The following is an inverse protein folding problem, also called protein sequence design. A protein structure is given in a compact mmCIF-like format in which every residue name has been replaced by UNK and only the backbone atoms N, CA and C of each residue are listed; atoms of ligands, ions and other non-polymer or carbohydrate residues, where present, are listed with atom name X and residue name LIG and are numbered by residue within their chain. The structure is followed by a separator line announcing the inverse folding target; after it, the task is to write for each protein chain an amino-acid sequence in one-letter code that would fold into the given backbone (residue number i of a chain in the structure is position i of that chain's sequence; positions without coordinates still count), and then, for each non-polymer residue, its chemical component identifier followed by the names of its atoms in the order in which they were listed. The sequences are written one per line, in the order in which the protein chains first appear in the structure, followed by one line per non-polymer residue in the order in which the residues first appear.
data_IF_250628107860
#
_entry.id   IF_250628107860
#
_cell.length_a   1.000
_cell.length_b   1.000
_cell.length_c   1.000
_cell.angle_alpha   90.00
_cell.angle_beta   90.00
_cell.angle_gamma   90.00
#
_symmetry.space_group_name_H-M   'P 1'
#
loop_
_entity.id
_entity.type
_entity.pdbx_description
1 polymer ?
#
# COMPACT_ATOMS: atom_id res chain seq x y z
N UNK A 1 3.85 -16.83 4.20
CA UNK A 1 3.48 -16.75 5.44
C UNK A 1 2.37 -17.09 5.66
N UNK A 2 2.15 -17.73 6.99
CA UNK A 2 0.77 -17.99 6.78
C UNK A 2 0.06 -17.27 7.81
N UNK A 3 -1.44 -17.56 7.51
CA UNK A 3 -2.61 -16.60 7.59
C UNK A 3 -4.00 -17.52 8.37
N UNK A 4 -4.57 -17.34 9.25
CA UNK A 4 -5.70 -17.62 9.68
C UNK A 4 -7.00 -17.29 9.65
N UNK A 5 -7.99 -17.76 9.67
CA UNK A 5 -9.33 -16.96 9.79
C UNK A 5 -10.30 -16.92 10.68
N UNK A 6 -10.73 -16.05 11.00
CA UNK A 6 -11.74 -15.60 12.36
C UNK A 6 -13.28 -15.22 11.47
N UNK A 7 -14.12 -15.91 11.94
CA UNK A 7 -15.47 -15.77 11.25
C UNK A 7 -16.72 -16.11 12.46
N UNK A 8 -17.53 -14.98 12.14
CA UNK A 8 -19.07 -15.05 12.61
C UNK A 8 -20.02 -14.66 11.53
N UNK A 9 -21.34 -14.80 11.44
CA UNK A 9 -22.30 -15.04 10.61
C UNK A 9 -22.16 -13.80 8.80
N UNK A 10 -21.83 -12.69 9.94
CA UNK A 10 -21.52 -11.30 9.01
C UNK A 10 -20.02 -10.79 8.79
N UNK A 11 -19.43 -11.35 9.74
CA UNK A 11 -17.70 -10.75 9.23
C UNK A 11 -17.05 -12.01 9.40
N UNK A 12 -15.78 -11.67 8.75
CA UNK A 12 -14.86 -12.47 8.80
C UNK A 12 -13.53 -11.66 8.59
N UNK A 13 -11.85 -12.05 9.38
CA UNK A 13 -11.17 -11.15 9.18
C UNK A 13 -9.92 -12.55 9.14
N UNK A 14 -9.51 -11.69 8.47
CA UNK A 14 -8.11 -12.73 7.85
C UNK A 14 -7.15 -11.88 8.46
N UNK A 15 -6.02 -13.24 9.15
CA UNK A 15 -5.15 -12.08 9.85
C UNK A 15 -3.75 -13.12 10.10
N UNK A 16 -2.55 -12.45 10.69
CA UNK A 16 -1.04 -13.20 10.62
C UNK A 16 -1.07 -13.46 12.03
N UNK A 17 -1.31 -15.01 11.83
CA UNK A 17 -1.20 -15.50 13.61
C UNK A 17 0.45 -14.85 14.25
N UNK A 18 1.75 -15.04 14.09
CA UNK A 18 2.49 -14.31 14.13
C UNK A 18 2.35 -12.83 14.62
N UNK A 19 1.34 -12.04 14.53
CA UNK A 19 1.29 -10.87 14.92
C UNK A 19 -0.03 -10.86 15.57
N UNK A 20 -0.57 -11.46 15.57
CA UNK A 20 -2.34 -11.48 16.50
C UNK A 20 -2.53 -12.99 16.88
N UNK A 21 -2.99 -12.82 17.89
CA UNK A 21 -3.02 -14.80 18.05
C UNK A 21 -4.14 -14.80 18.11
N UNK A 22 -5.65 -13.89 18.28
CA UNK A 22 -6.96 -13.95 17.72
C UNK A 22 -7.80 -12.65 17.76
N UNK A 23 -7.58 -12.01 16.38
CA UNK A 23 -8.35 -10.83 16.25
C UNK A 23 -9.74 -10.57 17.00
N UNK A 24 -10.35 -9.66 17.23
CA UNK A 24 -11.46 -9.06 17.57
C UNK A 24 -12.02 -8.41 16.91
N UNK A 25 -12.89 -8.15 16.60
CA UNK A 25 -13.22 -6.68 15.54
C UNK A 25 -13.03 -5.74 16.13
N UNK A 26 -13.03 -5.01 17.48
CA UNK A 26 -12.89 -3.97 18.22
C UNK A 26 -10.88 -3.69 17.94
N UNK A 27 -10.74 -4.30 17.34
CA UNK A 27 -9.06 -3.84 17.30
C UNK A 27 -8.85 -3.36 15.61
N UNK A 28 -9.51 -3.43 15.02
CA UNK A 28 -10.11 -2.43 13.67
C UNK A 28 -10.69 -0.63 14.33
N UNK A 29 -11.74 -0.87 15.37
CA UNK A 29 -11.57 0.80 15.58
C UNK A 29 -10.49 1.59 16.32
N UNK A 30 -10.20 2.51 15.89
CA UNK A 30 -8.94 3.02 16.40
C UNK A 30 -9.39 3.84 17.55
N UNK A 31 -10.11 3.51 18.13
CA UNK A 31 -10.69 4.45 19.61
C UNK A 31 -10.69 3.41 20.24
N UNK A 32 -10.52 2.62 20.58
CA UNK A 32 -10.51 1.06 20.99
C UNK A 32 -8.60 1.21 21.50
N UNK A 33 -7.84 1.95 20.88
CA UNK A 33 -6.58 1.94 21.12
C UNK A 33 -6.01 3.23 22.03
N UNK A 34 -5.01 3.54 23.09
CA UNK A 34 -4.98 3.95 24.48
C UNK A 34 -4.23 5.29 23.11
N UNK A 35 -3.46 5.27 22.04
CA UNK A 35 -3.51 6.09 21.57
C UNK A 35 -3.48 6.13 19.91
N UNK A 36 -3.95 6.94 19.23
CA UNK A 36 -4.04 6.75 18.05
C UNK A 36 -3.96 8.45 17.60
N UNK A 37 -3.50 8.42 16.19
CA UNK A 37 -3.40 9.23 14.89
C UNK A 37 -4.22 9.13 13.89
N UNK A 38 -5.14 10.30 13.36
CA UNK A 38 -5.46 10.61 11.87
C UNK A 38 -4.40 10.81 11.25
N UNK A 39 -4.10 10.15 9.63
CA UNK A 39 -3.43 10.13 8.87
C UNK A 39 -4.34 11.05 7.88
N UNK A 40 -4.52 12.48 7.93
CA UNK A 40 -4.37 13.45 7.19
C UNK A 40 -3.93 13.56 5.32
N UNK A 41 -3.52 12.30 4.79
CA UNK A 41 -3.32 12.63 2.97
C UNK A 41 -3.39 11.57 2.91
N UNK A 42 -5.35 11.71 2.59
CA UNK A 42 -6.40 10.86 1.63
C UNK A 42 -7.76 10.67 1.44
N UNK A 43 -7.62 9.95 0.61
CA UNK A 43 -9.18 10.08 0.67
C UNK A 43 -10.75 9.17 1.54
N UNK A 44 -9.48 8.25 2.34
CA UNK A 44 -10.32 7.14 3.74
C UNK A 44 -9.71 7.49 4.70
N UNK A 45 -10.17 6.84 5.87
CA UNK A 45 -10.25 7.33 7.10
C UNK A 45 -9.02 5.97 7.31
N UNK A 46 -7.93 6.71 7.91
CA UNK A 46 -6.44 6.47 8.42
C UNK A 46 -6.14 6.52 9.62
N UNK A 47 -5.80 5.90 10.33
CA UNK A 47 -5.26 5.76 11.96
C UNK A 47 -4.27 5.14 12.24
N UNK A 48 -3.17 5.96 12.50
CA UNK A 48 -1.79 5.27 13.36
C UNK A 48 -2.44 5.00 14.49
N UNK A 49 -1.83 3.72 15.28
CA UNK A 49 -2.57 3.26 16.29
C UNK A 49 -1.21 2.54 17.22
N UNK A 50 -0.99 2.90 18.43
CA UNK A 50 0.32 2.51 18.92
C UNK A 50 -0.49 1.70 20.72
N UNK A 51 -0.03 0.91 20.95
CA UNK A 51 -0.03 -0.25 22.27
C UNK A 51 0.74 -0.98 22.62
N UNK A 52 0.98 -1.22 23.41
CA UNK A 52 2.54 -2.27 24.02
C UNK A 52 3.23 -2.56 22.85
N UNK A 53 3.84 -1.92 22.55
CA UNK A 53 4.84 -1.69 21.16
C UNK A 53 4.53 -2.34 19.81
N UNK A 54 3.19 -2.43 19.71
CA UNK A 54 2.57 -2.90 18.89
C UNK A 54 2.09 -1.30 17.98
N UNK A 55 2.38 -0.88 16.40
CA UNK A 55 2.68 0.34 16.03
C UNK A 55 1.91 0.06 14.48
N UNK A 56 0.63 0.29 14.44
CA UNK A 56 -0.23 -0.08 13.22
C UNK A 56 -0.75 0.67 12.02
N UNK A 57 -1.05 0.56 11.25
CA UNK A 57 -2.02 1.73 10.42
C UNK A 57 -3.29 0.92 9.84
N UNK A 58 -4.83 1.34 10.51
CA UNK A 58 -5.83 0.97 10.24
C UNK A 58 -6.12 1.90 9.31
N UNK A 59 -6.60 1.33 8.17
CA UNK A 59 -7.25 1.61 6.71
C UNK A 59 -8.49 1.35 6.56
N UNK A 60 -9.43 1.96 6.40
CA UNK A 60 -10.42 1.93 6.03
C UNK A 60 -11.03 2.16 4.90
N UNK A 61 -11.56 1.32 3.74
CA UNK A 61 -11.80 1.59 2.53
C UNK A 61 -13.24 2.13 2.35
N UNK A 62 -12.73 3.52 1.48
CA UNK A 62 -13.79 4.31 1.66
C UNK A 62 -13.90 4.13 -0.75
N UNK A 63 -15.62 4.27 -1.38
CA UNK A 63 -15.60 4.89 -2.35
C UNK A 63 -15.43 6.00 -2.77
N UNK A 64 -14.15 5.97 -3.62
CA UNK A 64 -14.01 7.65 -4.41
C UNK A 64 -15.19 8.25 -5.55
N UNK A 65 -15.36 9.39 -5.26
CA UNK A 65 -16.03 9.82 -7.36
C UNK A 65 -17.61 10.44 -6.32
N UNK A 66 -18.30 10.56 -7.42
CA UNK A 66 -20.07 11.10 -7.21
C UNK A 66 -20.66 10.84 -6.48
N UNK A 67 -20.48 9.28 -6.37
CA UNK A 67 -21.33 8.19 -5.54
C UNK A 67 -20.87 8.60 -3.95
N UNK A 68 -20.13 8.89 -3.56
CA UNK A 68 -19.35 8.88 -2.06
C UNK A 68 -21.03 9.46 -1.44
N UNK A 69 -21.81 10.09 -1.77
CA UNK A 69 -22.58 10.94 -1.12
C UNK A 69 -23.87 9.76 -0.57
N UNK A 70 -24.25 9.09 -0.86
CA UNK A 70 -24.91 7.91 -1.19
C UNK A 70 -24.37 6.53 -0.40
N UNK A 71 -23.20 6.12 -0.28
CA UNK A 71 -22.74 4.84 -0.25
C UNK A 71 -21.36 5.22 -0.39
N UNK A 72 -20.64 5.26 0.98
CA UNK A 72 -19.41 6.17 0.96
C UNK A 72 -18.54 5.08 1.43
N UNK A 73 -19.07 3.93 1.74
CA UNK A 73 -18.45 2.71 2.70
C UNK A 73 -18.60 1.46 2.26
N UNK A 74 -19.42 1.17 1.06
CA UNK A 74 -19.99 0.05 0.94
C UNK A 74 -19.71 -0.59 -0.59
N UNK A 75 -19.41 -2.23 -0.95
CA UNK A 75 -18.81 -2.85 -2.19
C UNK A 75 -19.95 -3.88 -2.79
N UNK A 76 -20.29 -3.92 -3.78
CA UNK A 76 -21.01 -5.24 -3.83
C UNK A 76 -19.85 -6.39 -3.87
N UNK A 77 -21.01 -8.03 -3.03
CA UNK A 77 -19.71 -8.72 -2.87
C UNK A 77 -20.20 -9.62 -3.34
N UNK A 78 -19.09 -10.38 -3.80
CA UNK A 78 -19.45 -11.50 -4.91
C UNK A 78 -18.55 -12.54 -4.28
N UNK A 79 -18.09 -13.20 -2.77
CA UNK A 79 -17.60 -13.51 -1.46
C UNK A 79 -16.41 -12.99 -1.53
N UNK A 80 -16.30 -13.50 -0.01
CA UNK A 80 -14.83 -13.10 0.93
C UNK A 80 -13.53 -12.89 0.13
N UNK A 81 -13.17 -13.53 -0.74
CA UNK A 81 -12.05 -13.93 -1.32
C UNK A 81 -11.95 -12.85 -2.29
N UNK A 82 -12.63 -12.34 -2.81
CA UNK A 82 -12.97 -11.12 -3.84
C UNK A 82 -13.19 -10.05 -3.59
N UNK A 83 -13.15 -9.80 -2.27
CA UNK A 83 -12.95 -8.26 -1.53
C UNK A 83 -11.85 -7.63 -1.48
N UNK A 84 -11.78 -6.34 -1.61
CA UNK A 84 -10.62 -5.54 -1.81
C UNK A 84 -9.87 -5.66 -0.68
N UNK A 85 -9.85 -6.16 0.83
CA UNK A 85 -9.40 -6.27 1.76
C UNK A 85 -8.12 -7.48 2.14
N UNK A 86 -9.12 -8.51 1.58
CA UNK A 86 -8.45 -10.05 1.71
C UNK A 86 -7.70 -9.99 0.35
N UNK A 87 -8.15 -9.04 -0.48
CA UNK A 87 -6.80 -9.14 -1.91
C UNK A 87 -5.93 -8.41 -1.75
N UNK A 88 -5.60 -7.36 -1.09
CA UNK A 88 -4.78 -6.62 -0.46
C UNK A 88 -3.73 -7.61 0.44
N UNK A 89 -4.38 -8.03 1.49
CA UNK A 89 -3.57 -8.80 2.51
C UNK A 89 -3.48 -9.75 2.13
N UNK A 90 -3.81 -11.14 1.10
CA UNK A 90 -2.93 -11.88 0.46
C UNK A 90 -1.58 -11.52 -0.49
N UNK A 91 -1.97 -10.58 -1.20
CA UNK A 91 -0.72 -10.09 -2.41
C UNK A 91 0.34 -9.65 -1.53
N UNK A 92 0.07 -8.50 0.04
CA UNK A 92 1.58 -7.96 0.68
C UNK A 92 1.85 -9.54 1.10
N UNK A 93 1.58 -10.27 1.40
CA UNK A 93 1.86 -11.61 1.95
C UNK A 93 2.84 -12.41 0.88
N UNK A 94 2.30 -12.27 -0.34
CA UNK A 94 3.22 -13.09 -1.29
C UNK A 94 4.16 -12.21 -1.48
N UNK A 95 3.96 -11.24 -1.71
CA UNK A 95 4.91 -9.86 -1.98
C UNK A 95 6.33 -10.06 -0.85
N UNK A 96 5.94 -10.32 0.32
CA UNK A 96 7.01 -10.37 1.16
C UNK A 96 7.50 -11.86 1.62
N UNK A 97 7.08 -12.93 0.59
CA UNK A 97 7.53 -14.24 0.63
C UNK A 97 8.53 -13.92 -0.78
N UNK A 98 8.49 -13.14 -1.64
CA UNK A 98 8.92 -12.99 -2.80
C UNK A 98 10.51 -11.52 -2.34
N UNK A 99 10.37 -11.26 -1.47
CA UNK A 99 11.67 -10.24 -1.01
C UNK A 99 11.34 -8.84 -0.93
N UNK A 100 10.04 -8.31 -2.23
CA UNK A 100 9.57 -7.62 -2.23
C UNK A 100 9.32 -6.44 -0.97
N UNK A 101 9.84 -5.74 -0.92
CA UNK A 101 9.54 -4.54 0.17
C UNK A 101 8.50 -3.61 0.44
N UNK A 102 6.93 -4.28 1.56
CA UNK A 102 5.73 -3.88 1.14
C UNK A 102 5.48 -3.71 3.06
N UNK A 103 4.57 -3.34 3.61
CA UNK A 103 4.22 -3.10 4.40
C UNK A 103 3.90 -4.84 5.11
N UNK A 104 3.75 -5.40 5.75
CA UNK A 104 3.47 -6.34 6.52
C UNK A 104 2.22 -6.35 6.80
N UNK A 105 0.83 -6.68 6.54
CA UNK A 105 -0.31 -7.16 6.86
C UNK A 105 -0.35 -7.86 8.04
N UNK A 106 -1.57 -7.10 8.88
CA UNK A 106 -1.14 -7.64 10.54
C UNK A 106 -2.90 -8.44 10.42
N UNK A 107 -3.85 -8.10 9.29
CA UNK A 107 -5.23 -8.18 10.09
C UNK A 107 -5.98 -7.52 8.18
N UNK A 108 -7.07 -7.95 8.17
CA UNK A 108 -7.86 -7.63 7.43
C UNK A 108 -9.42 -8.10 7.24
N UNK A 109 -10.68 -6.98 8.03
CA UNK A 109 -11.75 -7.42 8.32
C UNK A 109 -12.68 -7.21 6.93
N UNK A 110 -13.88 -8.10 6.80
CA UNK A 110 -14.97 -8.06 6.05
C UNK A 110 -16.12 -7.94 6.81
N UNK A 111 -16.85 -7.05 6.96
CA UNK A 111 -18.23 -7.06 7.32
C UNK A 111 -19.38 -6.81 6.48
N UNK A 112 -19.91 -8.03 6.24
CA UNK A 112 -21.11 -8.50 4.46
C UNK A 112 -22.43 -8.26 5.48
N UNK A 113 -23.29 -6.95 4.34
CA UNK A 113 -24.55 -6.82 4.77
C UNK A 113 -25.22 -7.23 3.25
N UNK A 114 -26.35 -7.82 3.53
CA UNK A 114 -26.91 -8.29 2.49
C UNK A 114 -26.19 -8.36 0.87
N UNK A 115 -26.34 -7.84 0.12
CA UNK A 115 -25.60 -7.74 -1.45
C UNK A 115 -24.13 -7.00 -0.88
N UNK A 116 -24.16 -6.02 -0.37
CA UNK A 116 -22.90 -5.22 0.24
C UNK A 116 -21.80 -5.75 0.97
N UNK A 117 -20.96 -5.30 1.25
CA UNK A 117 -19.91 -5.43 2.56
C UNK A 117 -19.13 -4.50 2.46
N UNK A 118 -18.58 -3.83 3.58
CA UNK A 118 -17.24 -2.93 3.79
C UNK A 118 -16.37 -3.55 4.80
N UNK A 119 -15.45 -2.72 5.21
CA UNK A 119 -14.50 -3.62 5.75
C UNK A 119 -12.68 -2.22 5.99
N UNK A 120 -11.57 -3.11 6.73
CA UNK A 120 -11.00 -2.40 6.70
C UNK A 120 -9.29 -3.36 6.72
N UNK A 121 -8.46 -2.60 6.88
CA UNK A 121 -6.84 -3.61 7.18
C UNK A 121 -6.39 -2.96 8.04
N UNK A 122 -5.24 -3.59 8.57
CA UNK A 122 -4.22 -3.04 9.59
C UNK A 122 -3.19 -3.80 8.85
N UNK A 123 -2.51 -2.81 8.74
CA UNK A 123 -1.27 -2.73 8.32
C UNK A 123 -0.17 -2.60 9.57
N UNK A 124 1.42 -3.38 9.22
CA UNK A 124 2.55 -3.00 10.17
C UNK A 124 2.81 -1.16 10.14
N UNK A 125 2.99 -0.51 10.59
CA UNK A 125 3.37 1.01 10.77
C UNK A 125 4.65 1.12 10.36
N UNK A 126 5.60 1.62 9.33
CA UNK A 126 6.77 1.79 8.71
C UNK A 126 7.38 3.05 9.37
N UNK A 127 8.20 2.89 10.28
CA UNK A 127 8.60 4.05 11.51
C UNK A 127 9.86 4.35 10.66
N UNK A 128 9.67 6.29 10.61
CA UNK A 128 10.93 6.87 10.62
C UNK A 128 11.21 7.12 8.97
N UNK A 129 9.97 6.06 7.52
CA UNK A 129 10.08 6.59 6.28
C UNK A 129 9.32 7.49 6.30
N UNK A 130 10.01 8.66 5.30
CA UNK A 130 9.13 9.13 4.56
C UNK A 130 8.99 9.25 2.82
N UNK A 131 7.97 9.96 2.49
CA UNK A 131 7.83 9.96 1.14
C UNK A 131 8.77 10.20 0.06
N UNK A 132 8.91 9.68 -0.88
CA UNK A 132 9.93 9.94 -2.05
C UNK A 132 9.65 11.46 -2.39
N UNK A 133 8.13 11.91 -2.30
CA UNK A 133 7.50 13.06 -2.72
C UNK A 133 8.11 14.30 -1.42
N UNK A 134 8.21 13.92 -0.20
CA UNK A 134 8.36 14.75 0.76
C UNK A 134 9.59 15.19 0.98
N UNK A 135 10.69 14.24 0.68
CA UNK A 135 12.49 13.96 0.79
C UNK A 135 12.43 14.82 -0.90
N UNK A 136 12.04 14.94 -1.59
CA UNK A 136 11.85 16.12 -2.61
C UNK A 136 11.71 17.07 -2.85
N UNK A 137 10.65 17.52 -2.16
CA UNK A 137 10.13 18.63 -1.71
C UNK A 137 11.39 19.51 -0.60
N UNK A 138 11.54 18.33 0.15
CA UNK A 138 12.47 19.19 1.36
C UNK A 138 14.03 19.42 0.74
N UNK A 139 14.19 19.32 -0.54
CA UNK A 139 15.66 18.86 -1.27
C UNK A 139 16.62 17.98 -0.42
N UNK A 140 16.18 16.40 0.33
CA UNK A 140 16.68 15.78 0.97
C UNK A 140 16.50 14.33 0.32
N UNK A 141 16.62 14.30 -0.69
CA UNK A 141 16.93 12.97 -1.85
C UNK A 141 17.92 12.81 -2.05
N UNK A 142 18.70 11.62 -2.09
CA UNK A 142 20.04 11.49 -2.13
C UNK A 142 19.83 10.39 -3.43
N UNK A 143 20.96 10.93 -4.59
CA UNK A 143 21.22 9.94 -5.77
C UNK A 143 21.11 8.64 -5.58
N UNK A 144 21.56 8.26 -4.19
CA UNK A 144 21.71 6.61 -4.20
C UNK A 144 20.44 6.04 -3.73
N UNK A 145 19.37 6.71 -3.55
CA UNK A 145 18.14 6.31 -3.32
C UNK A 145 17.47 6.03 -4.45
N UNK A 146 17.59 6.88 -5.69
CA UNK A 146 17.18 6.85 -7.08
C UNK A 146 17.48 5.25 -7.51
N UNK A 147 18.48 4.76 -7.17
CA UNK A 147 18.49 3.32 -7.64
C UNK A 147 17.92 2.74 -6.97
N UNK A 148 17.44 2.50 -5.71
CA UNK A 148 17.20 2.09 -4.64
C UNK A 148 15.88 1.83 -5.03
N UNK A 149 15.00 2.69 -5.63
CA UNK A 149 14.19 3.07 -6.07
C UNK A 149 13.55 2.09 -6.97
N UNK A 150 14.51 2.29 -8.06
CA UNK A 150 14.84 1.62 -9.45
C UNK A 150 14.66 0.19 -9.45
N UNK A 151 15.56 -0.42 -8.33
CA UNK A 151 15.65 -1.64 -8.17
C UNK A 151 14.07 -2.56 -7.35
N UNK A 152 13.87 -1.38 -6.17
CA UNK A 152 12.77 -2.01 -5.66
C UNK A 152 11.54 -1.94 -6.74
N UNK A 153 11.35 -0.99 -8.01
CA UNK A 153 9.99 -1.08 -8.44
C UNK A 153 10.44 -2.01 -9.44
N UNK A 154 11.88 -2.28 -10.08
CA UNK A 154 11.71 -3.48 -10.81
C UNK A 154 11.64 -5.10 -10.26
N UNK A 155 11.70 -5.13 -8.88
CA UNK A 155 11.31 -6.16 -8.25
C UNK A 155 10.04 -6.22 -8.05
N UNK A 156 9.58 -5.38 -7.74
CA UNK A 156 8.01 -5.70 -8.34
C UNK A 156 7.05 -5.76 -9.29
N UNK A 157 7.76 -5.49 -10.47
CA UNK A 157 7.21 -5.57 -11.88
C UNK A 157 7.89 -7.14 -12.18
N UNK A 158 9.35 -7.39 -11.55
CA UNK A 158 9.25 -9.40 -11.57
C UNK A 158 8.04 -9.85 -11.52
N UNK A 159 7.55 -9.49 -10.14
CA UNK A 159 6.52 -10.67 -10.02
C UNK A 159 5.34 -10.26 -10.74
N UNK A 160 5.42 -9.59 -11.59
CA UNK A 160 4.33 -9.17 -12.41
C UNK A 160 2.82 -8.60 -11.64
N UNK A 161 3.30 -7.49 -11.15
CA UNK A 161 2.56 -6.66 -10.23
C UNK A 161 1.98 -5.69 -10.82
N UNK A 162 1.01 -5.74 -11.13
CA UNK A 162 0.67 -4.38 -11.83
C UNK A 162 -0.31 -2.82 -10.85
N UNK A 163 0.84 -2.40 -9.95
CA UNK A 163 0.29 -1.21 -9.20
C UNK A 163 -0.46 -0.30 -10.01
N UNK A 164 -1.75 -0.20 -9.29
CA UNK A 164 -3.02 0.90 -9.71
C UNK A 164 -2.63 2.25 -9.41
N UNK A 165 -1.39 2.72 -8.52
CA UNK A 165 -1.57 4.36 -8.45
C UNK A 165 -0.01 3.72 -8.28
N UNK A 166 1.07 3.42 -9.00
CA UNK A 166 2.54 3.74 -8.59
C UNK A 166 2.71 5.13 -9.02
N UNK A 167 3.05 6.09 -7.84
CA UNK A 167 3.50 7.31 -7.94
C UNK A 167 5.00 7.80 -6.81
N UNK A 168 5.38 8.90 -6.30
CA UNK A 168 6.21 9.34 -5.66
C UNK A 168 5.90 9.19 -4.07
N UNK A 169 4.37 9.40 -3.97
CA UNK A 169 3.84 9.57 -2.28
C UNK A 169 3.78 7.96 -2.14
N UNK A 170 4.02 7.43 -3.07
CA UNK A 170 3.40 5.46 -2.41
C UNK A 170 4.78 4.87 -2.57
N UNK A 171 6.02 5.73 -2.57
CA UNK A 171 7.26 5.29 -2.09
C UNK A 171 7.89 5.97 -0.51
N UNK A 172 8.12 5.15 -0.41
CA UNK A 172 8.68 5.66 1.45
C UNK A 172 9.62 4.93 1.40
N UNK A 173 10.87 6.17 2.15
CA UNK A 173 12.14 5.86 2.12
C UNK A 173 13.06 6.08 3.78
N UNK A 174 13.63 5.23 4.42
CA UNK A 174 14.93 5.21 5.57
C UNK A 174 16.17 4.92 4.86
N UNK A 175 17.24 6.34 4.80
CA UNK A 175 18.05 6.20 3.80
C UNK A 175 17.93 5.31 2.70
N UNK A 176 18.50 4.27 2.15
CA UNK A 176 18.46 3.28 1.18
C UNK A 176 17.33 1.66 1.21
N UNK A 177 16.62 2.06 2.44
CA UNK A 177 15.67 0.96 2.12
C UNK A 177 14.51 1.70 1.59
N UNK A 178 13.64 1.14 0.75
CA UNK A 178 12.72 1.48 0.23
C UNK A 178 11.85 0.54 0.24
N UNK A 179 10.62 1.32 0.34
CA UNK A 179 8.77 0.42 0.41
C UNK A 179 8.01 1.23 -0.40
N UNK A 180 7.35 0.07 -0.71
CA UNK A 180 6.27 0.08 -1.92
C UNK A 180 5.27 0.62 -0.81
N UNK A 181 3.83 1.25 -0.90
CA UNK A 181 2.45 1.09 -0.17
C UNK A 181 1.33 1.26 -1.18
N UNK A 182 -0.02 1.40 -0.34
CA UNK A 182 -0.99 1.39 -1.06
C UNK A 182 -1.38 0.10 -2.22
N UNK A 183 -1.63 -1.22 -1.96
CA UNK A 183 -1.17 -2.08 -2.92
C UNK A 183 -3.22 -2.29 -3.20
N UNK A 184 -4.03 -1.30 -2.77
CA UNK A 184 -5.59 -1.43 -3.12
C UNK A 184 -5.49 -1.18 -5.09
N UNK A 185 -6.54 -2.36 -4.97
CA UNK A 185 -6.33 -2.20 -6.44
C UNK A 185 -5.47 -2.82 -7.36
N UNK A 186 -4.09 -3.35 -6.52
CA UNK A 186 -3.07 -4.07 -7.25
C UNK A 186 -3.32 -5.05 -7.61
N UNK A 187 -2.93 -5.87 -8.23
CA UNK A 187 -3.02 -7.26 -9.36
C UNK A 187 -1.92 -7.78 -10.07
N UNK A 188 -1.86 -9.02 -9.35
CA UNK A 188 -1.04 -10.00 -10.30
C UNK A 188 -1.48 -10.41 -11.30
N UNK A 189 -0.52 -10.13 -12.61
CA UNK A 189 -1.09 -9.86 -13.84
C UNK A 189 -0.48 -11.37 -14.51
N UNK A 190 -1.07 -12.43 -15.51
CA UNK A 190 -0.42 -13.20 -15.99
C UNK A 190 -0.16 -13.28 -17.15
N UNK A 191 -0.74 -11.81 -18.15
CA UNK A 191 -0.11 -11.78 -19.61
C UNK A 191 -0.05 -10.49 -19.19
N UNK A 192 0.69 -9.64 -20.49
CA UNK A 192 0.57 -8.44 -21.01
C UNK A 192 1.67 -7.78 -20.14
N UNK A 193 2.94 -7.87 -19.55
CA UNK A 193 3.73 -7.69 -18.54
C UNK A 193 4.17 -5.88 -19.44
N UNK A 194 4.39 -5.94 -20.67
CA UNK A 194 5.38 -4.98 -21.04
C UNK A 194 4.11 -3.46 -20.71
N UNK A 195 3.10 -4.02 -21.26
CA UNK A 195 1.70 -3.09 -21.19
C UNK A 195 1.81 -1.85 -19.57
N UNK A 196 1.56 -2.84 -18.75
CA UNK A 196 1.11 -2.88 -17.65
C UNK A 196 2.47 -1.93 -16.72
N UNK A 197 3.87 -2.43 -16.89
CA UNK A 197 4.74 -2.08 -16.80
C UNK A 197 5.32 -0.50 -17.27
N UNK A 198 4.93 -0.34 -18.52
CA UNK A 198 5.09 1.30 -19.53
C UNK A 198 3.95 1.73 -18.44
N UNK A 199 2.75 1.37 -18.67
CA UNK A 199 1.90 2.01 -17.55
C UNK A 199 2.13 2.25 -16.67
N UNK A 200 2.49 1.63 -15.29
CA UNK A 200 2.95 2.13 -13.84
C UNK A 200 4.44 2.73 -13.86
N UNK A 201 5.48 2.61 -14.49
CA UNK A 201 6.59 3.97 -14.96
C UNK A 201 6.04 4.90 -15.79
N UNK A 202 5.00 5.21 -16.41
CA UNK A 202 4.53 6.08 -17.17
C UNK A 202 3.70 7.22 -15.76
N UNK A 203 3.05 6.65 -14.85
CA UNK A 203 2.27 6.78 -13.92
C UNK A 203 3.23 7.93 -13.44
N UNK A 204 4.29 6.87 -12.70
CA UNK A 204 5.55 7.05 -11.78
C UNK A 204 6.17 8.24 -12.57
N UNK A 205 6.72 8.69 -13.26
CA UNK A 205 7.08 9.75 -14.31
C UNK A 205 6.24 10.85 -14.33
N UNK A 206 4.79 10.77 -14.68
CA UNK A 206 3.85 12.35 -14.52
C UNK A 206 3.70 12.11 -12.71
N UNK A 207 3.87 11.57 -11.38
CA UNK A 207 3.62 11.98 -10.44
C UNK A 207 5.63 12.71 -10.57
N UNK A 208 6.74 12.85 -10.88
CA UNK A 208 7.51 13.31 -10.98
C UNK A 208 7.54 14.85 -11.56
N UNK A 209 7.30 14.77 -13.00
CA UNK A 209 6.55 16.41 -13.48
C UNK A 209 6.01 17.07 -13.00
N UNK A 210 4.87 16.03 -12.23
CA UNK A 210 3.53 16.92 -11.49
C UNK A 210 4.58 17.91 -9.96
N UNK A 211 5.25 17.46 -9.29
CA UNK A 211 6.73 18.62 -8.48
C UNK A 211 7.53 18.88 -9.25
N UNK A 212 8.08 18.80 -10.58
CA UNK A 212 8.94 19.98 -10.95
C UNK A 212 7.75 21.01 -11.09
N UNK A 213 6.57 20.83 -11.92
CA UNK A 213 5.58 21.93 -11.95
C UNK A 213 5.46 22.95 -10.65
N UNK A 214 5.63 22.45 -10.10
CA UNK A 214 5.88 23.29 -8.23
C UNK A 214 7.08 23.57 -7.97
N UNK A 215 7.91 23.54 -9.04
CA UNK A 215 9.21 23.82 -7.97
C UNK A 215 10.61 23.32 -7.68
N UNK A 216 9.70 21.72 -7.75
CA UNK A 216 11.18 20.92 -6.78
C UNK A 216 12.13 20.66 -8.32
N UNK A 217 13.21 20.63 -7.99
CA UNK A 217 14.56 20.50 -8.65
C UNK A 217 14.38 18.62 -8.89
N UNK A 218 14.93 18.34 -9.81
CA UNK A 218 15.03 16.76 -10.01
C UNK A 218 15.56 16.79 -11.45
N UNK A 219 17.37 16.36 -11.41
CA UNK A 219 17.86 16.59 -12.74
C UNK A 219 17.56 15.43 -13.32
N UNK A 220 18.04 15.42 -14.44
CA UNK A 220 18.10 14.17 -15.59
C UNK A 220 19.07 13.52 -15.51
N UNK A 221 20.11 13.47 -14.61
CA UNK A 221 21.22 12.37 -13.90
C UNK A 221 20.42 11.36 -12.75
N UNK A 222 19.73 12.35 -11.87
CA UNK A 222 18.70 11.44 -11.11
C UNK A 222 17.81 10.53 -11.61
N UNK A 223 17.17 10.75 -12.63
CA UNK A 223 16.03 10.47 -13.43
C UNK A 223 16.86 8.95 -14.41
N UNK A 224 17.64 9.17 -15.05
CA UNK A 224 19.05 8.52 -15.49
C UNK A 224 20.01 7.48 -14.76
N UNK A 225 19.81 7.56 -13.11
CA UNK A 225 20.13 6.11 -12.50
C UNK A 225 18.74 5.53 -12.27
N UNK A 226 17.88 6.12 -11.58
CA UNK A 226 16.35 5.55 -12.00
C UNK A 226 16.14 4.48 -12.76
N UNK A 227 16.39 5.08 -13.87
CA UNK A 227 15.99 4.30 -15.09
C UNK A 227 17.08 3.21 -15.45
N UNK A 228 18.34 3.03 -15.05
CA UNK A 228 19.48 2.25 -15.32
C UNK A 228 19.06 0.82 -14.68
N UNK A 229 18.63 1.43 -13.07
CA UNK A 229 18.66 0.47 -12.07
C UNK A 229 17.49 -0.30 -12.08
N UNK A 230 16.20 0.20 -12.59
CA UNK A 230 15.13 -0.20 -13.14
C UNK A 230 15.36 -1.08 -14.18
N UNK A 231 16.21 -0.88 -14.81
CA UNK A 231 16.01 -1.73 -16.04
C UNK A 231 17.39 -3.21 -16.06
N UNK A 232 18.21 -2.79 -14.77
CA UNK A 232 18.93 -3.70 -14.36
C UNK A 232 18.31 -4.51 -13.52
N UNK A 233 17.38 -4.21 -12.62
CA UNK A 233 16.92 -4.93 -12.08
C UNK A 233 15.48 -5.88 -12.48
N UNK A 234 14.96 -5.28 -13.68
CA UNK A 234 14.23 -6.39 -14.84
C UNK A 234 14.67 -7.78 -15.24
N UNK A 235 16.27 -7.54 -15.89
CA UNK A 235 16.94 -8.72 -16.18
C UNK A 235 17.32 -10.24 -15.07
#
# INVERSE_FOLDING_TARGET
MKHDIASTDSVRILYDPDLVSFPKEGIFDAQNWPNFVPVNNGRGEAYFVNSDGRRWLIKTYCRGGLIRRLASKSYFFFGFARTRMFQEFLLLQYLIEREVSVPRPVAAMVEKNGIFYRGQIILQQLQGYESLSDLLVKKLAKFSQWEAVGTCIARLHREHIDHADLNVTNILLRNNSVFIIDFDRCVKRRFGFFYFRKKNIKRFNRSIDKLMKKGVQITSEERKTFEIAYKAGLS
#
